data_IF_768174854918
#
_entry.id   IF_768174854918
#
_cell.length_a   1.000
_cell.length_b   1.000
_cell.length_c   1.000
_cell.angle_alpha   90.00
_cell.angle_beta   90.00
_cell.angle_gamma   90.00
#
_symmetry.space_group_name_H-M   'P 1'
#
loop_
_entity.id
_entity.type
_entity.pdbx_description
1 polymer ?
#
# COMPACT_ATOMS: atom_id res chain seq x y z
N UNK A 1 76.42 25.09 26.57
CA UNK A 1 75.22 24.07 26.44
C UNK A 1 74.27 25.15 25.79
N UNK A 2 73.71 24.46 24.66
CA UNK A 2 72.29 25.40 24.04
C UNK A 2 71.45 24.27 24.30
N UNK A 3 70.21 24.61 25.07
CA UNK A 3 69.38 23.71 25.09
C UNK A 3 68.12 24.75 23.96
N UNK A 4 68.10 23.86 22.70
CA UNK A 4 66.71 24.06 21.75
C UNK A 4 65.55 24.10 21.96
N UNK A 5 64.64 24.94 22.24
CA UNK A 5 63.30 24.65 22.55
C UNK A 5 62.31 24.26 21.85
N UNK A 6 61.91 22.84 21.56
CA UNK A 6 60.86 22.68 20.17
C UNK A 6 59.67 23.22 20.62
N UNK A 7 58.78 23.93 19.90
CA UNK A 7 57.42 24.66 20.37
C UNK A 7 56.81 23.31 19.34
N UNK A 8 55.66 23.01 19.84
CA UNK A 8 54.76 21.84 19.13
C UNK A 8 53.60 22.54 18.84
N UNK A 9 53.27 22.92 17.78
CA UNK A 9 52.01 23.34 17.83
C UNK A 9 50.49 22.45 17.57
N UNK A 10 49.90 22.29 18.28
CA UNK A 10 48.79 21.18 17.62
C UNK A 10 48.11 21.90 17.07
N UNK A 11 47.38 21.52 15.80
CA UNK A 11 46.77 22.14 15.16
C UNK A 11 45.26 21.38 15.26
N UNK A 12 44.25 21.84 15.92
CA UNK A 12 42.45 21.66 15.98
C UNK A 12 42.30 21.61 15.12
N UNK A 13 42.16 20.41 14.38
CA UNK A 13 40.75 20.22 13.38
C UNK A 13 39.45 19.82 13.96
N UNK A 14 38.74 20.96 13.74
CA UNK A 14 37.46 21.27 14.16
C UNK A 14 36.49 20.66 12.71
N UNK A 15 36.42 19.16 13.11
CA UNK A 15 35.09 18.65 11.77
C UNK A 15 33.54 19.17 12.04
N UNK A 16 33.26 19.84 11.44
CA UNK A 16 32.08 20.33 11.24
C UNK A 16 30.94 19.27 10.42
N UNK A 17 30.47 18.37 11.56
CA UNK A 17 29.77 17.48 11.14
C UNK A 17 27.98 18.52 9.80
N UNK A 18 28.39 18.49 8.92
CA UNK A 18 27.66 18.57 7.96
C UNK A 18 26.29 17.55 8.33
N UNK A 19 25.08 17.53 8.14
CA UNK A 19 24.30 16.73 8.44
C UNK A 19 23.76 16.58 6.97
N UNK A 20 24.38 15.39 6.30
CA UNK A 20 24.23 15.44 4.92
C UNK A 20 22.29 15.12 5.06
N UNK A 21 21.47 15.99 4.59
CA UNK A 21 20.18 16.33 4.51
C UNK A 21 19.93 14.89 3.65
N UNK A 22 19.34 13.81 4.05
CA UNK A 22 19.00 13.04 3.72
C UNK A 22 18.56 13.23 2.18
N UNK A 23 19.03 12.58 0.98
CA UNK A 23 18.43 13.29 -0.64
C UNK A 23 16.80 12.77 -0.42
N UNK A 24 16.09 13.15 -0.93
CA UNK A 24 14.75 12.52 -0.93
C UNK A 24 14.17 11.65 -1.73
N UNK A 25 13.53 10.94 -1.03
CA UNK A 25 12.91 9.23 -2.07
C UNK A 25 12.55 10.04 -3.48
N UNK A 26 13.36 9.68 -4.53
CA UNK A 26 12.84 9.78 -5.57
C UNK A 26 12.03 8.77 -5.85
N UNK A 27 11.71 7.41 -5.45
CA UNK A 27 11.11 5.79 -6.12
C UNK A 27 9.64 6.13 -5.06
N UNK A 28 8.62 5.73 -5.91
CA UNK A 28 7.68 4.85 -4.92
C UNK A 28 7.44 3.65 -5.94
N UNK A 29 7.99 2.48 -5.56
CA UNK A 29 7.65 1.44 -6.68
C UNK A 29 6.77 0.37 -6.89
N UNK A 30 5.75 1.03 -5.89
CA UNK A 30 4.49 -0.20 -5.41
C UNK A 30 3.70 0.54 -4.69
N UNK A 31 2.36 0.10 -4.50
CA UNK A 31 1.30 0.70 -3.65
C UNK A 31 1.71 1.49 -2.16
N UNK A 32 2.10 0.81 -1.58
CA UNK A 32 2.69 1.25 -0.18
C UNK A 32 4.08 2.05 0.45
N UNK A 33 4.55 2.16 -0.98
CA UNK A 33 5.93 2.35 -0.86
C UNK A 33 7.24 1.39 -1.34
N UNK A 34 8.36 1.20 -1.11
CA UNK A 34 9.41 0.59 -0.64
C UNK A 34 9.73 -0.41 0.21
N UNK A 35 8.95 -0.05 1.39
CA UNK A 35 8.88 -0.54 2.51
C UNK A 35 8.04 -1.29 2.77
N UNK A 36 6.64 -0.98 1.49
CA UNK A 36 5.42 -1.43 2.02
C UNK A 36 4.83 -0.98 3.59
N UNK A 37 4.99 0.00 4.02
CA UNK A 37 4.60 0.50 5.29
C UNK A 37 3.98 1.63 5.07
N UNK A 38 3.61 2.47 3.79
CA UNK A 38 2.84 3.62 3.65
C UNK A 38 3.83 4.83 4.21
N UNK A 39 4.81 4.87 4.39
CA UNK A 39 5.41 5.92 5.07
C UNK A 39 6.88 6.27 4.43
N UNK A 40 7.15 7.70 4.83
CA UNK A 40 8.51 8.44 4.18
C UNK A 40 8.91 8.96 5.33
N UNK A 41 10.35 9.43 6.04
CA UNK A 41 10.85 9.86 7.19
C UNK A 41 11.50 11.49 6.27
N UNK A 42 11.95 11.16 5.25
CA UNK A 42 12.54 11.83 4.57
C UNK A 42 12.11 13.05 3.67
N UNK A 43 12.36 14.26 3.85
CA UNK A 43 11.84 15.08 2.90
C UNK A 43 10.67 16.04 3.35
N UNK A 44 10.47 17.42 2.53
CA UNK A 44 9.13 18.25 3.37
C UNK A 44 8.51 18.94 2.00
N UNK A 45 7.68 17.91 2.64
CA UNK A 45 6.10 17.91 1.76
C UNK A 45 5.10 19.01 1.59
N UNK A 46 3.65 19.08 0.80
CA UNK A 46 2.68 20.47 1.21
C UNK A 46 2.04 20.17 1.80
N UNK A 47 1.65 21.39 3.01
CA UNK A 47 0.30 21.01 3.88
C UNK A 47 -0.93 21.08 2.93
N UNK A 48 -0.58 22.85 2.22
CA UNK A 48 -1.70 23.42 1.42
C UNK A 48 -1.98 22.54 0.65
N UNK A 49 -3.15 22.38 -0.20
CA UNK A 49 -2.69 22.35 -1.44
C UNK A 49 -3.33 23.28 -2.39
N UNK A 50 -3.27 24.76 -1.92
CA UNK A 50 -4.32 26.15 -3.13
C UNK A 50 -3.19 26.00 -4.61
N UNK A 51 -3.28 26.91 -4.91
CA UNK A 51 -3.18 26.94 -6.31
C UNK A 51 -1.66 27.40 -6.43
N UNK A 52 -0.96 27.87 -5.25
CA UNK A 52 0.28 28.48 -5.40
C UNK A 52 1.02 26.85 -5.03
N UNK A 53 0.45 25.87 -4.57
CA UNK A 53 1.42 24.94 -4.23
C UNK A 53 0.73 23.97 -5.40
N UNK A 54 0.11 24.04 -6.34
CA UNK A 54 -0.35 22.80 -7.20
C UNK A 54 0.36 23.51 -8.91
N UNK A 55 1.36 21.95 -8.45
CA UNK A 55 2.30 22.70 -9.84
C UNK A 55 1.69 22.05 -10.95
N UNK A 56 0.76 21.04 -10.95
CA UNK A 56 -0.07 20.39 -12.51
C UNK A 56 -1.05 19.65 -12.14
N UNK A 57 -2.16 20.14 -12.76
CA UNK A 57 -3.47 18.67 -12.75
C UNK A 57 -3.35 17.91 -14.24
N UNK A 58 -3.46 16.54 -14.45
CA UNK A 58 -3.25 16.14 -15.90
C UNK A 58 -4.61 15.57 -15.72
N UNK A 59 -5.73 15.84 -16.48
CA UNK A 59 -7.05 15.15 -17.10
C UNK A 59 -6.24 13.20 -17.41
N UNK A 60 -7.10 12.59 -16.76
CA UNK A 60 -7.07 10.91 -17.10
C UNK A 60 -7.91 10.59 -17.73
N UNK A 61 -7.84 9.65 -18.59
CA UNK A 61 -9.03 9.16 -19.74
C UNK A 61 -10.08 8.66 -19.40
N UNK A 62 -9.76 8.24 -18.12
CA UNK A 62 -10.72 7.05 -17.30
C UNK A 62 -10.82 6.83 -15.93
N UNK A 63 -11.70 6.67 -15.68
CA UNK A 63 -11.86 6.39 -13.85
C UNK A 63 -10.85 4.72 -13.44
N UNK A 64 -10.36 4.90 -12.65
CA UNK A 64 -9.93 4.12 -11.99
C UNK A 64 -9.33 4.59 -10.47
N UNK A 65 -8.92 3.64 -9.79
CA UNK A 65 -8.73 3.36 -8.23
C UNK A 65 -7.22 2.80 -7.80
N UNK A 66 -6.32 2.67 -9.08
CA UNK A 66 -4.83 2.40 -8.61
C UNK A 66 -4.29 3.60 -8.19
N UNK A 67 -3.51 3.23 -6.85
CA UNK A 67 -1.91 4.34 -6.29
C UNK A 67 -1.11 4.32 -7.33
N UNK A 68 -0.47 5.54 -8.14
CA UNK A 68 0.23 5.84 -9.08
C UNK A 68 1.26 5.38 -8.34
N UNK A 69 2.69 4.85 -9.22
CA UNK A 69 3.69 4.24 -8.62
C UNK A 69 4.43 4.90 -9.59
N UNK A 70 5.91 5.38 -9.09
CA UNK A 70 7.20 6.75 -9.85
C UNK A 70 8.23 5.85 -9.90
N UNK A 71 9.01 5.86 -10.75
CA UNK A 71 10.40 5.85 -10.79
C UNK A 71 11.11 6.43 -11.71
N UNK A 72 12.08 6.72 -11.37
CA UNK A 72 13.40 7.74 -12.01
C UNK A 72 12.64 9.04 -12.63
N UNK A 73 11.28 9.85 -11.99
CA UNK A 73 10.81 10.58 -12.49
C UNK A 73 10.04 10.06 -13.22
N UNK A 74 9.44 9.23 -13.64
CA UNK A 74 8.43 8.95 -14.38
C UNK A 74 7.02 8.16 -13.35
N UNK A 75 5.81 8.39 -13.65
CA UNK A 75 5.05 8.61 -12.86
C UNK A 75 4.12 7.06 -13.68
N UNK A 76 3.60 6.17 -13.31
CA UNK A 76 3.28 4.96 -14.19
C UNK A 76 1.46 5.13 -12.95
N UNK A 77 0.53 4.67 -14.00
CA UNK A 77 -1.13 4.21 -13.24
C UNK A 77 -1.75 3.25 -14.33
N UNK A 78 -2.77 3.14 -13.99
CA UNK A 78 -3.78 2.14 -14.73
C UNK A 78 -4.97 2.73 -15.14
N UNK A 79 -5.75 2.80 -16.06
CA UNK A 79 -6.66 3.68 -16.29
C UNK A 79 -7.19 3.16 -17.25
N UNK A 80 -8.61 2.84 -17.61
CA UNK A 80 -9.39 2.78 -18.74
C UNK A 80 -9.39 3.57 -19.77
N UNK A 81 -9.23 3.51 -21.22
CA UNK A 81 -8.54 4.34 -22.02
C UNK A 81 -9.43 3.62 -23.32
N UNK A 82 -10.92 4.35 -23.91
CA UNK A 82 -11.57 3.84 -24.53
C UNK A 82 -12.42 2.53 -24.29
N UNK A 83 -12.44 2.14 -23.45
CA UNK A 83 -13.21 1.39 -23.02
C UNK A 83 -12.32 -0.17 -22.87
N UNK A 84 -11.39 -0.30 -23.08
CA UNK A 84 -9.73 -0.87 -22.55
C UNK A 84 -8.81 -0.61 -21.35
N UNK A 85 -8.55 -1.67 -20.77
CA UNK A 85 -7.10 -1.44 -19.79
C UNK A 85 -6.04 -1.28 -20.41
N UNK A 86 -5.86 -0.27 -19.90
CA UNK A 86 -4.43 0.59 -20.01
C UNK A 86 -3.24 1.07 -18.67
N UNK A 87 -2.24 0.86 -19.24
CA UNK A 87 -1.21 1.60 -18.11
C UNK A 87 -0.58 3.00 -19.19
N UNK A 88 -0.65 3.85 -18.40
CA UNK A 88 -0.05 5.16 -18.51
C UNK A 88 0.98 5.79 -18.07
N UNK A 89 1.70 6.19 -18.96
CA UNK A 89 2.98 6.76 -18.01
C UNK A 89 3.25 8.53 -18.62
N UNK A 90 3.61 8.99 -17.42
CA UNK A 90 3.79 10.45 -17.55
C UNK A 90 5.11 11.38 -16.86
N UNK A 91 5.77 12.05 -17.65
CA UNK A 91 6.66 12.57 -17.12
C UNK A 91 6.72 13.78 -15.75
N UNK A 92 7.42 14.32 -15.50
CA UNK A 92 7.98 14.86 -13.77
C UNK A 92 6.69 16.36 -14.40
N UNK A 93 6.52 16.89 -15.50
CA UNK A 93 5.68 18.11 -15.66
C UNK A 93 4.56 17.43 -16.18
N UNK A 94 4.05 16.29 -15.64
CA UNK A 94 2.60 15.59 -15.92
C UNK A 94 2.30 15.38 -17.56
N UNK A 95 3.00 15.51 -18.49
CA UNK A 95 2.80 15.08 -19.62
C UNK A 95 2.89 13.74 -19.89
N UNK A 96 1.69 13.24 -20.68
CA UNK A 96 1.94 11.83 -20.99
C UNK A 96 2.95 11.24 -21.97
N UNK A 97 4.08 10.30 -21.39
CA UNK A 97 4.68 9.88 -22.57
C UNK A 97 4.34 8.96 -23.14
N UNK A 98 3.64 7.64 -22.86
CA UNK A 98 3.21 6.25 -23.31
C UNK A 98 1.94 6.36 -22.89
N UNK A 99 0.93 5.26 -23.64
CA UNK A 99 -0.01 4.39 -22.94
C UNK A 99 0.37 3.12 -23.69
N UNK A 100 -0.05 2.05 -22.87
CA UNK A 100 -0.32 0.81 -23.59
C UNK A 100 -1.76 0.41 -23.14
N UNK A 101 -2.26 -0.06 -24.15
CA UNK A 101 -3.71 -0.58 -24.04
C UNK A 101 -3.96 -2.14 -24.13
N UNK A 102 -4.62 -3.09 -23.37
CA UNK A 102 -4.96 -4.78 -23.35
C UNK A 102 -6.18 -4.71 -23.95
N UNK A 103 -6.95 -5.52 -23.21
CA UNK A 103 -8.28 -5.91 -24.14
C UNK A 103 -9.26 -5.04 -23.30
N UNK A 104 -11.03 -5.23 -23.88
CA UNK A 104 -12.05 -4.64 -23.19
C UNK A 104 -11.61 -4.55 -21.72
N UNK A 105 -11.94 -3.44 -20.46
CA UNK A 105 -12.00 -3.53 -19.39
C UNK A 105 -13.43 -4.32 -19.14
N UNK A 106 -13.30 -4.76 -17.72
CA UNK A 106 -14.13 -5.13 -17.16
C UNK A 106 -14.80 -3.77 -15.90
N UNK A 107 -15.77 -3.45 -16.35
CA UNK A 107 -15.65 -2.05 -15.42
C UNK A 107 -15.74 -2.15 -13.80
N UNK A 108 -15.99 -1.48 -13.27
CA UNK A 108 -15.95 -1.49 -11.41
C UNK A 108 -17.75 -1.38 -11.35
N UNK A 109 -17.95 -2.40 -10.53
CA UNK A 109 -19.75 -2.76 -10.16
C UNK A 109 -19.89 -1.52 -8.83
N UNK A 110 -19.02 -1.05 -8.20
CA UNK A 110 -19.70 -0.28 -7.42
C UNK A 110 -18.67 1.25 -7.31
N UNK A 111 -19.49 2.11 -7.00
CA UNK A 111 -19.51 3.97 -7.17
C UNK A 111 -17.89 4.26 -7.09
N UNK A 112 -17.62 3.44 -6.03
CA UNK A 112 -16.16 3.77 -5.75
C UNK A 112 -15.16 2.85 -6.54
N UNK A 113 -15.31 2.06 -7.31
CA UNK A 113 -14.22 1.05 -7.89
C UNK A 113 -14.43 0.74 -9.54
N UNK A 114 -13.42 0.66 -10.30
CA UNK A 114 -13.49 0.20 -11.46
C UNK A 114 -12.74 -1.14 -11.77
N UNK A 115 -12.17 -0.81 -13.26
CA UNK A 115 -11.33 -1.96 -13.49
C UNK A 115 -10.32 -2.04 -13.64
N UNK A 116 -9.22 -0.67 -13.01
CA UNK A 116 -7.90 -0.84 -12.88
C UNK A 116 -8.00 0.04 -11.29
N UNK A 117 -8.31 -1.03 -10.16
CA UNK A 117 -8.08 -0.93 -8.74
C UNK A 117 -6.48 -1.00 -8.68
N UNK A 118 -6.31 -2.80 -9.00
CA UNK A 118 -4.69 -2.77 -8.66
C UNK A 118 -3.79 -1.90 -9.38
N UNK A 119 -3.36 -1.46 -8.22
CA UNK A 119 -1.77 -0.70 -8.48
C UNK A 119 -0.83 -1.61 -9.42
N UNK A 120 0.11 -0.46 -10.27
CA UNK A 120 1.40 -1.08 -10.62
C UNK A 120 2.21 -1.35 -9.65
N UNK A 121 3.35 -2.37 -10.05
CA UNK A 121 4.50 -2.74 -8.62
C UNK A 121 5.45 -3.01 -10.12
N UNK A 122 6.93 -2.34 -9.63
CA UNK A 122 7.95 -2.15 -10.67
C UNK A 122 8.80 -3.04 -9.60
N UNK A 123 9.87 -3.74 -10.10
CA UNK A 123 11.36 -4.26 -10.21
C UNK A 123 12.94 -3.36 -9.94
N UNK A 124 12.19 -2.11 -10.73
CA UNK A 124 13.24 -1.23 -11.04
C UNK A 124 13.79 -1.34 -12.95
N UNK A 125 13.24 -2.53 -13.28
CA UNK A 125 13.38 -2.49 -14.77
C UNK A 125 12.38 -3.11 -15.37
N UNK A 126 11.52 -2.99 -15.34
CA UNK A 126 10.18 -3.64 -15.51
C UNK A 126 8.54 -2.43 -14.68
N UNK A 127 7.90 -2.74 -15.17
CA UNK A 127 6.40 -2.92 -15.03
C UNK A 127 5.35 -4.02 -14.60
N UNK A 128 4.23 -4.48 -14.06
CA UNK A 128 3.72 -5.45 -13.63
C UNK A 128 2.27 -4.94 -13.40
N UNK A 129 1.15 -5.50 -14.00
CA UNK A 129 0.00 -4.43 -13.83
C UNK A 129 -1.04 -6.14 -13.84
N UNK A 130 -2.40 -5.69 -13.39
CA UNK A 130 -3.02 -6.45 -13.01
C UNK A 130 -4.68 -6.02 -13.46
N UNK A 131 -5.59 -5.71 -14.03
CA UNK A 131 -6.95 -5.62 -14.55
C UNK A 131 -7.84 -6.28 -13.90
N UNK A 132 -9.28 -6.25 -13.35
CA UNK A 132 -10.53 -6.52 -13.20
C UNK A 132 -10.86 -7.70 -14.59
N UNK A 133 -10.63 -7.15 -15.71
CA UNK A 133 -10.69 -8.08 -16.94
C UNK A 133 -9.97 -9.75 -16.91
N UNK A 134 -8.84 -9.33 -15.69
CA UNK A 134 -7.72 -10.78 -15.52
C UNK A 134 -6.64 -10.55 -15.99
N UNK A 135 -6.22 -9.61 -17.00
CA UNK A 135 -4.96 -9.12 -17.66
C UNK A 135 -3.73 -9.11 -16.57
N UNK A 136 -2.74 -10.06 -16.46
CA UNK A 136 -1.99 -9.69 -15.91
C UNK A 136 -0.79 -9.40 -17.30
N UNK A 137 0.18 -8.40 -16.80
CA UNK A 137 1.37 -8.32 -18.24
C UNK A 137 2.48 -7.35 -17.30
N UNK A 138 4.10 -8.20 -18.18
CA UNK A 138 4.78 -7.16 -17.87
C UNK A 138 5.07 -6.50 -18.73
N UNK A 139 5.87 -5.33 -18.53
CA UNK A 139 5.93 -4.19 -19.56
C UNK A 139 7.38 -3.55 -19.27
N UNK A 140 8.23 -3.31 -20.23
CA UNK A 140 9.09 -2.30 -20.01
C UNK A 140 8.89 -1.29 -19.86
N UNK A 141 9.53 0.12 -18.94
CA UNK A 141 9.44 1.61 -18.44
C UNK A 141 9.06 2.41 -19.87
N UNK A 142 9.29 2.15 -20.96
CA UNK A 142 9.12 2.61 -21.85
C UNK A 142 7.95 2.44 -22.36
N UNK A 143 6.68 1.12 -21.74
CA UNK A 143 5.72 0.87 -22.65
C UNK A 143 5.56 -0.27 -23.35
N UNK A 144 6.79 -1.30 -24.18
CA UNK A 144 6.61 -2.42 -24.60
C UNK A 144 6.04 -3.61 -23.57
N UNK A 145 5.08 -4.04 -24.09
CA UNK A 145 4.59 -5.15 -23.87
C UNK A 145 5.75 -6.67 -23.64
N UNK A 146 5.95 -6.84 -22.81
CA UNK A 146 7.17 -7.81 -22.35
C UNK A 146 6.32 -9.63 -22.90
N UNK A 147 5.60 -9.26 -21.70
CA UNK A 147 4.38 -10.54 -21.75
C UNK A 147 3.56 -10.26 -21.28
N UNK A 148 1.96 -10.82 -21.70
CA UNK A 148 0.93 -10.87 -21.06
C UNK A 148 0.26 -12.54 -20.55
N UNK A 149 -0.81 -12.54 -19.95
CA UNK A 149 -1.97 -13.95 -19.86
C UNK A 149 -2.71 -13.08 -19.57
N UNK A 150 -3.84 -14.32 -19.20
CA UNK A 150 -5.31 -13.81 -18.49
C UNK A 150 -5.87 -14.76 -17.24
N UNK A 151 -5.60 -14.69 -16.41
CA UNK A 151 -6.16 -15.51 -15.10
C UNK A 151 -7.44 -15.20 -15.57
N UNK A 152 -8.36 -14.98 -16.19
CA UNK A 152 -9.80 -15.47 -15.36
C UNK A 152 -9.91 -16.56 -16.85
N UNK A 153 -9.54 -16.32 -17.68
CA UNK A 153 -9.08 -17.65 -18.98
C UNK A 153 -8.54 -18.60 -18.19
N UNK A 154 -7.70 -18.42 -17.41
CA UNK A 154 -6.90 -19.99 -17.29
C UNK A 154 -7.31 -20.46 -16.21
N UNK A 155 -8.20 -19.77 -14.68
CA UNK A 155 -8.28 -20.42 -13.71
C UNK A 155 -10.28 -19.67 -13.32
N UNK A 156 -10.60 -19.35 -14.46
CA UNK A 156 -12.20 -18.62 -14.45
C UNK A 156 -11.89 -17.54 -14.02
N UNK A 157 -13.56 -16.98 -13.73
CA UNK A 157 -13.63 -15.65 -13.11
C UNK A 157 -13.86 -15.46 -11.75
N UNK A 158 -13.78 -14.51 -10.85
CA UNK A 158 -14.14 -14.33 -9.22
C UNK A 158 -15.24 -14.37 -8.86
N UNK A 159 -15.41 -14.56 -7.77
CA UNK A 159 -17.13 -14.18 -7.03
C UNK A 159 -17.19 -13.13 -6.18
N UNK A 160 -15.88 -12.53 -6.05
CA UNK A 160 -15.86 -11.55 -5.36
C UNK A 160 -16.87 -10.61 -5.38
N UNK A 161 -17.79 -10.44 -4.20
CA UNK A 161 -18.78 -9.15 -4.40
C UNK A 161 -18.24 -7.21 -4.93
N UNK A 162 -17.33 -7.03 -4.05
CA UNK A 162 -16.75 -6.40 -4.49
C UNK A 162 -15.88 -5.91 -5.86
N UNK A 163 -15.11 -5.20 -5.81
CA UNK A 163 -14.04 -5.14 -6.85
C UNK A 163 -13.09 -5.64 -6.80
N UNK A 164 -12.49 -6.31 -7.72
CA UNK A 164 -11.00 -7.09 -7.73
C UNK A 164 -10.03 -5.32 -7.22
N UNK A 165 -9.09 -5.80 -6.06
CA UNK A 165 -8.53 -4.73 -5.41
C UNK A 165 -7.16 -5.00 -5.39
N UNK A 166 -6.48 -6.11 -4.98
CA UNK A 166 -5.14 -6.80 -4.90
C UNK A 166 -4.40 -6.49 -5.99
N UNK A 167 -3.06 -5.77 -4.99
CA UNK A 167 -2.67 -5.77 -6.14
C UNK A 167 -1.30 -6.89 -6.81
N UNK A 168 -0.57 -7.39 -7.90
CA UNK A 168 0.82 -7.67 -8.15
C UNK A 168 1.67 -7.62 -6.77
N UNK A 169 2.43 -8.35 -6.67
CA UNK A 169 3.32 -8.09 -5.97
C UNK A 169 4.59 -8.97 -6.50
N UNK A 170 6.27 -8.66 -6.60
CA UNK A 170 7.39 -8.63 -7.21
C UNK A 170 8.51 -9.18 -6.48
N UNK A 171 8.87 -10.36 -6.53
CA UNK A 171 9.79 -11.41 -5.79
C UNK A 171 10.86 -10.78 -6.54
N UNK A 172 12.21 -11.75 -5.92
CA UNK A 172 13.31 -11.96 -6.54
C UNK A 172 13.65 -12.47 -8.32
N UNK A 173 12.35 -13.61 -8.31
CA UNK A 173 12.50 -14.28 -9.25
C UNK A 173 10.64 -14.25 -10.26
N UNK A 174 9.80 -13.73 -8.90
CA UNK A 174 8.60 -13.83 -9.81
C UNK A 174 7.59 -12.38 -9.48
N UNK A 175 6.31 -12.54 -10.77
CA UNK A 175 5.31 -11.70 -10.28
C UNK A 175 4.41 -12.77 -9.56
N UNK A 176 3.49 -12.38 -8.63
CA UNK A 176 2.86 -13.34 -7.68
C UNK A 176 1.48 -12.46 -7.96
N UNK A 177 0.16 -13.36 -7.59
CA UNK A 177 -1.31 -13.02 -7.90
C UNK A 177 -1.81 -13.61 -6.44
N UNK A 178 -2.33 -12.79 -5.73
CA UNK A 178 -3.69 -13.49 -4.23
C UNK A 178 -4.84 -13.19 -5.17
N UNK A 179 -5.88 -14.70 -5.55
CA UNK A 179 -7.42 -14.21 -5.33
C UNK A 179 -7.59 -15.23 -4.29
N UNK A 180 -8.21 -14.29 -3.43
CA UNK A 180 -9.33 -15.24 -2.76
C UNK A 180 -10.92 -14.68 -2.82
N UNK A 181 -11.50 -15.73 -2.88
CA UNK A 181 -12.92 -15.50 -3.15
C UNK A 181 -13.96 -16.52 -2.55
N UNK A 182 -15.01 -16.72 -3.04
CA UNK A 182 -15.96 -17.73 -2.64
C UNK A 182 -15.84 -18.93 -4.12
N UNK A 183 -15.01 -20.11 -3.66
CA UNK A 183 -14.74 -20.63 -4.48
C UNK A 183 -13.11 -21.21 -4.51
N UNK A 184 -12.58 -21.40 -5.42
CA UNK A 184 -11.08 -21.93 -5.57
C UNK A 184 -10.21 -20.63 -5.46
N UNK A 185 -9.84 -20.57 -4.30
CA UNK A 185 -8.84 -19.02 -3.27
C UNK A 185 -7.61 -19.69 -3.90
N UNK A 186 -6.55 -18.95 -4.14
CA UNK A 186 -5.22 -19.40 -4.38
C UNK A 186 -4.05 -18.11 -4.39
N UNK A 187 -2.92 -18.17 -4.55
CA UNK A 187 -1.69 -17.72 -5.02
C UNK A 187 -1.51 -18.49 -5.93
N UNK A 188 -0.70 -17.72 -6.84
CA UNK A 188 0.13 -18.17 -8.06
C UNK A 188 1.11 -16.82 -8.89
N UNK A 189 2.29 -17.43 -8.84
CA UNK A 189 3.35 -16.78 -9.45
C UNK A 189 3.99 -17.45 -10.60
N UNK A 190 4.87 -16.16 -11.52
CA UNK A 190 4.73 -16.20 -13.04
C UNK A 190 6.11 -15.70 -12.99
N UNK A 191 6.72 -16.16 -14.28
CA UNK A 191 8.14 -15.73 -14.27
C UNK A 191 8.16 -14.67 -14.70
N UNK A 192 9.16 -13.86 -14.21
CA UNK A 192 9.21 -12.20 -14.30
C UNK A 192 9.30 -11.93 -15.76
N UNK A 193 9.98 -13.01 -16.67
CA UNK A 193 10.59 -12.53 -17.59
C UNK A 193 9.80 -13.44 -18.98
N UNK A 194 9.75 -14.07 -18.63
CA UNK A 194 8.95 -15.25 -19.58
C UNK A 194 7.29 -15.12 -19.58
N UNK A 195 6.73 -15.17 -18.23
CA UNK A 195 5.16 -14.79 -17.74
C UNK A 195 4.42 -16.37 -17.64
N UNK A 196 5.47 -17.67 -17.78
CA UNK A 196 5.00 -18.98 -17.62
C UNK A 196 4.57 -18.79 -16.15
N UNK A 197 3.23 -19.67 -15.59
CA UNK A 197 3.17 -19.93 -14.28
C UNK A 197 4.13 -20.71 -13.69
N UNK A 198 4.90 -20.59 -12.64
CA UNK A 198 5.90 -21.13 -12.23
C UNK A 198 5.35 -22.20 -10.99
N UNK A 199 4.10 -21.86 -10.59
CA UNK A 199 3.81 -22.43 -9.25
C UNK A 199 2.34 -21.41 -8.87
N UNK A 200 1.49 -22.74 -8.28
CA UNK A 200 -0.09 -22.46 -8.05
C UNK A 200 -0.24 -22.75 -7.03
N UNK A 201 -0.66 -22.53 -5.67
CA UNK A 201 -0.92 -23.24 -4.31
C UNK A 201 -2.85 -22.88 -4.16
N UNK A 202 -3.03 -23.60 -3.42
CA UNK A 202 -4.94 -24.04 -2.98
C UNK A 202 -4.56 -22.36 -1.83
N UNK A 203 -5.70 -21.99 -1.43
CA UNK A 203 -5.63 -21.16 -0.15
C UNK A 203 -7.10 -20.90 -0.09
N UNK A 204 -7.76 -22.25 0.46
CA UNK A 204 -8.86 -22.01 1.10
C UNK A 204 -9.02 -22.42 2.38
N UNK A 205 -9.85 -21.24 3.05
CA UNK A 205 -10.26 -21.79 4.31
C UNK A 205 -11.16 -21.67 4.68
N UNK A 206 -11.96 -22.37 5.75
CA UNK A 206 -13.31 -22.36 6.13
C UNK A 206 -13.63 -21.09 6.73
N UNK A 207 -14.72 -19.99 6.35
CA UNK A 207 -14.99 -18.87 7.19
C UNK A 207 -16.50 -18.50 7.21
N UNK A 208 -17.10 -17.37 7.79
CA UNK A 208 -18.90 -17.45 7.69
C UNK A 208 -18.67 -16.22 6.39
N UNK A 209 -19.97 -16.46 5.91
CA UNK A 209 -19.97 -15.86 4.74
C UNK A 209 -19.15 -14.30 4.34
N UNK A 210 -18.59 -14.60 3.44
CA UNK A 210 -17.76 -13.19 2.84
C UNK A 210 -16.72 -13.30 3.40
N UNK A 211 -16.14 -14.17 4.61
CA UNK A 211 -15.05 -14.05 5.45
C UNK A 211 -13.71 -14.97 4.44
N UNK A 212 -14.20 -15.34 3.34
CA UNK A 212 -13.34 -15.87 2.23
C UNK A 212 -12.91 -14.89 1.22
N UNK A 213 -13.91 -13.90 1.12
CA UNK A 213 -13.50 -12.65 0.37
C UNK A 213 -11.92 -12.07 1.29
N UNK A 214 -10.85 -12.26 -0.01
CA UNK A 214 -9.87 -11.42 0.27
C UNK A 214 -9.92 -9.69 -0.76
N UNK A 215 -9.31 -8.94 -0.12
CA UNK A 215 -8.77 -7.92 -1.08
C UNK A 215 -7.09 -7.01 -0.64
N UNK A 216 -6.70 -7.85 0.17
CA UNK A 216 -5.25 -7.58 0.99
C UNK A 216 -4.03 -8.42 -0.15
N UNK A 217 -3.31 -7.14 -0.44
CA UNK A 217 -2.32 -7.61 -1.21
C UNK A 217 -1.14 -8.05 -0.43
N UNK A 218 -0.71 -9.24 -0.39
CA UNK A 218 0.57 -9.81 -0.30
C UNK A 218 1.62 -9.05 -0.03
N UNK A 219 2.43 -9.46 1.43
CA UNK A 219 3.78 -8.57 1.35
C UNK A 219 4.95 -9.20 1.17
N UNK A 220 6.04 -9.30 0.85
CA UNK A 220 7.11 -9.91 0.37
C UNK A 220 8.37 -9.74 1.68
N UNK A 221 8.49 -10.54 2.28
CA UNK A 221 8.96 -10.17 3.18
C UNK A 221 10.51 -11.18 3.63
N UNK A 222 11.58 -11.25 4.47
CA UNK A 222 12.40 -12.19 4.78
C UNK A 222 11.62 -13.06 6.06
N UNK A 223 12.18 -14.26 5.54
CA UNK A 223 11.10 -15.47 6.72
C UNK A 223 11.98 -16.08 6.83
N UNK A 224 12.61 -16.17 7.95
CA UNK A 224 14.27 -17.54 8.16
C UNK A 224 15.16 -17.33 7.04
N UNK A 225 15.59 -16.45 6.68
CA UNK A 225 16.79 -16.29 5.96
C UNK A 225 16.35 -16.56 4.17
N UNK A 226 14.82 -16.13 4.07
CA UNK A 226 14.50 -16.60 2.77
C UNK A 226 13.56 -15.84 2.18
N UNK A 227 13.38 -15.38 1.19
CA UNK A 227 12.60 -14.51 0.18
C UNK A 227 11.05 -15.77 0.70
N UNK A 228 10.05 -14.86 1.36
CA UNK A 228 8.71 -15.29 1.31
C UNK A 228 7.67 -14.52 1.11
N UNK A 229 5.83 -14.62 1.23
CA UNK A 229 5.02 -14.09 0.89
C UNK A 229 4.48 -14.34 2.65
N UNK A 230 4.31 -12.78 2.79
CA UNK A 230 3.28 -12.83 4.23
C UNK A 230 2.03 -12.53 3.72
N UNK A 231 0.60 -13.56 3.58
CA UNK A 231 -0.62 -13.27 2.77
C UNK A 231 -1.85 -13.39 3.93
N UNK A 232 -2.70 -12.09 3.95
CA UNK A 232 -3.79 -12.13 4.91
C UNK A 232 -4.96 -12.17 3.97
N UNK A 233 -5.85 -13.08 4.25
CA UNK A 233 -7.18 -13.28 3.97
C UNK A 233 -8.19 -14.21 4.62
N UNK A 234 -9.26 -14.71 4.15
CA UNK A 234 -10.19 -15.73 4.78
C UNK A 234 -10.00 -16.19 6.30
N UNK A 235 -9.91 -14.87 7.08
CA UNK A 235 -9.50 -14.73 8.37
C UNK A 235 -8.46 -15.51 9.07
N UNK A 236 -6.79 -16.00 8.07
CA UNK A 236 -5.86 -16.42 8.48
C UNK A 236 -4.71 -15.62 7.92
N UNK A 237 -3.74 -15.63 8.37
CA UNK A 237 -2.54 -14.73 8.25
C UNK A 237 -1.39 -15.74 7.86
N UNK A 238 -0.50 -15.99 6.54
CA UNK A 238 0.09 -17.52 6.07
C UNK A 238 1.24 -16.78 5.68
N UNK A 239 2.49 -17.47 6.18
CA UNK A 239 3.64 -17.30 5.42
C UNK A 239 3.76 -18.14 4.34
N UNK A 240 4.54 -18.02 3.17
CA UNK A 240 4.66 -18.83 1.67
C UNK A 240 5.59 -18.62 1.13
N UNK A 241 6.31 -19.56 1.04
CA UNK A 241 7.96 -19.62 0.38
C UNK A 241 7.76 -18.90 -1.16
N UNK A 242 8.51 -18.10 -1.75
CA UNK A 242 8.23 -17.46 -2.52
C UNK A 242 8.75 -18.14 -3.70
N UNK A 243 9.57 -18.85 -3.80
CA UNK A 243 10.41 -20.30 -5.01
C UNK A 243 8.98 -21.28 -5.15
N UNK A 244 8.35 -21.85 -4.63
CA UNK A 244 7.18 -22.84 -4.57
C UNK A 244 5.80 -22.54 -4.18
N UNK A 245 5.61 -21.41 -3.65
CA UNK A 245 4.28 -21.48 -3.12
C UNK A 245 4.18 -21.97 -1.24
N UNK A 246 5.13 -22.94 -1.09
CA UNK A 246 4.84 -23.97 0.36
C UNK A 246 4.48 -23.05 1.39
N UNK A 247 3.39 -23.05 2.23
CA UNK A 247 3.08 -22.82 3.73
C UNK A 247 4.34 -23.22 4.33
N UNK A 248 5.05 -21.84 4.79
CA UNK A 248 5.97 -22.24 6.09
C UNK A 248 5.45 -22.13 7.33
N UNK A 249 4.24 -21.02 7.49
CA UNK A 249 4.06 -20.46 8.55
C UNK A 249 2.24 -20.32 8.62
N UNK A 250 1.68 -20.63 9.85
CA UNK A 250 0.06 -20.26 9.43
C UNK A 250 -0.38 -19.82 10.77
N UNK A 251 -1.02 -18.75 11.09
CA UNK A 251 -1.98 -17.92 12.22
C UNK A 251 -3.50 -18.21 11.71
N UNK A 252 -4.21 -19.13 12.50
CA UNK A 252 -5.63 -18.64 12.02
C UNK A 252 -6.69 -17.83 13.52
N UNK A 253 -7.41 -18.95 14.02
CA UNK A 253 -8.31 -17.75 15.28
C UNK A 253 -8.67 -16.00 15.31
N UNK A 254 -8.95 -15.37 14.22
CA UNK A 254 -8.74 -14.34 13.92
C UNK A 254 -10.38 -14.28 14.62
N UNK A 255 -10.89 -14.98 14.62
CA UNK A 255 -12.69 -14.65 15.00
C UNK A 255 -13.17 -16.19 15.25
N UNK A 256 -12.91 -16.61 16.52
CA UNK A 256 -13.03 -17.96 17.21
C UNK A 256 -14.64 -17.86 17.35
N UNK A 257 -15.33 -16.53 17.47
CA UNK A 257 -16.75 -16.66 17.41
C UNK A 257 -17.65 -16.95 16.53
N UNK A 258 -16.57 -16.92 15.15
CA UNK A 258 -17.87 -17.29 13.97
C UNK A 258 -18.50 -16.31 13.56
N UNK A 259 -18.20 -15.04 13.82
CA UNK A 259 -18.77 -13.94 13.98
C UNK A 259 -18.81 -13.41 12.09
N UNK A 260 -20.21 -12.77 11.68
CA UNK A 260 -19.90 -12.35 10.46
C UNK A 260 -19.19 -10.95 10.46
N UNK A 261 -17.57 -10.99 10.15
CA UNK A 261 -17.00 -10.33 10.42
C UNK A 261 -16.73 -9.49 8.43
N UNK A 262 -16.73 -9.91 7.74
CA UNK A 262 -16.82 -9.44 5.91
C UNK A 262 -15.74 -9.82 6.04
N UNK A 263 -15.43 -9.12 4.41
CA UNK A 263 -13.91 -9.27 3.57
C UNK A 263 -12.87 -8.83 4.81
N UNK A 264 -11.56 -9.53 4.51
CA UNK A 264 -9.95 -9.17 4.48
C UNK A 264 -9.52 -8.11 3.75
N UNK A 265 -9.85 -6.38 3.69
CA UNK A 265 -9.55 -5.87 3.24
C UNK A 265 -8.48 -4.93 3.01
N UNK A 266 -8.04 -4.27 4.66
CA UNK A 266 -7.15 -3.64 5.27
C UNK A 266 -5.91 -4.46 4.73
N UNK A 267 -4.21 -4.30 3.94
CA UNK A 267 -3.46 -4.94 4.15
C UNK A 267 -3.00 -4.71 5.55
N UNK A 268 -2.01 -5.72 6.04
CA UNK A 268 -1.62 -5.76 7.43
C UNK A 268 -0.54 -4.72 7.49
N UNK A 269 0.02 -4.63 8.18
CA UNK A 269 2.16 -3.76 8.60
C UNK A 269 2.58 -4.65 8.93
N UNK A 270 3.72 -4.48 9.70
CA UNK A 270 5.32 -5.36 9.84
C UNK A 270 5.54 -4.24 10.43
N UNK A 271 6.04 -4.30 11.85
CA UNK A 271 6.98 -3.24 12.82
C UNK A 271 8.22 -4.10 13.41
N UNK A 272 9.39 -4.01 13.18
CA UNK A 272 10.40 -4.99 14.00
C UNK A 272 9.84 -6.97 13.47
N UNK A 273 9.31 -7.76 14.75
CA UNK A 273 8.68 -8.66 14.32
C UNK A 273 7.51 -8.64 14.64
N UNK A 274 6.55 -7.69 14.74
CA UNK A 274 5.14 -7.72 14.68
C UNK A 274 4.51 -7.55 13.42
N UNK A 275 3.63 -8.51 13.03
CA UNK A 275 2.61 -7.70 11.93
C UNK A 275 1.05 -7.62 12.93
N UNK A 276 0.84 -5.98 12.34
CA UNK A 276 -0.58 -5.71 12.54
C UNK A 276 -1.27 -5.55 11.49
N UNK A 277 -2.83 -7.08 12.16
CA UNK A 277 -3.79 -7.30 11.21
C UNK A 277 -5.25 -6.18 11.70
N UNK A 278 -5.26 -5.92 11.01
CA UNK A 278 -6.87 -4.63 11.24
C UNK A 278 -7.82 -5.25 10.39
N UNK A 279 -8.95 -5.46 10.57
CA UNK A 279 -10.56 -6.29 10.15
C UNK A 279 -11.46 -5.69 11.29
N UNK A 280 -13.09 -6.31 10.27
CA UNK A 280 -14.01 -5.91 11.01
C UNK A 280 -14.64 -4.74 10.89
N UNK A 281 -16.18 -4.20 11.04
CA UNK A 281 -16.87 -2.83 10.56
C UNK A 281 -16.91 -2.47 11.52
N UNK A 282 -16.41 -1.16 11.44
CA UNK A 282 -16.85 -0.41 12.67
C UNK A 282 -18.03 0.13 13.11
N UNK A 283 -18.93 0.67 11.80
CA UNK A 283 -19.89 1.18 11.39
C UNK A 283 -20.91 -0.14 11.60
N UNK A 284 -20.87 -1.27 11.93
CA UNK A 284 -21.20 -2.56 12.69
C UNK A 284 -20.69 -2.91 14.42
N UNK A 285 -20.31 -2.14 14.57
CA UNK A 285 -19.91 -2.40 16.47
C UNK A 285 -18.86 -3.54 16.33
N UNK A 286 -18.32 -3.97 15.31
CA UNK A 286 -17.10 -5.22 15.42
C UNK A 286 -15.82 -5.25 14.74
N UNK A 287 -15.63 -4.01 15.20
CA UNK A 287 -14.14 -3.85 14.58
C UNK A 287 -12.89 -4.91 15.37
N UNK A 288 -11.92 -5.07 14.50
CA UNK A 288 -10.82 -6.55 14.71
C UNK A 288 -8.86 -5.76 14.56
N UNK A 289 -8.22 -5.70 15.75
CA UNK A 289 -7.21 -5.24 15.75
C UNK A 289 -6.30 -6.46 16.49
N UNK A 290 -5.73 -7.20 15.98
CA UNK A 290 -4.54 -8.28 16.18
C UNK A 290 -2.93 -8.41 16.08
N UNK A 291 -2.18 -8.34 16.82
CA UNK A 291 -0.74 -7.81 17.26
C UNK A 291 -0.39 -9.75 16.88
N UNK A 292 0.10 -10.41 15.99
CA UNK A 292 0.95 -11.45 15.55
C UNK A 292 2.54 -11.26 15.83
N UNK A 293 3.21 -12.35 16.05
CA UNK A 293 4.58 -11.93 16.33
C UNK A 293 5.09 -13.01 15.23
N UNK A 294 6.13 -12.32 14.33
CA UNK A 294 6.64 -13.41 13.19
C UNK A 294 7.86 -14.36 14.28
N UNK A 295 8.01 -15.26 13.18
CA UNK A 295 9.10 -16.37 13.64
C UNK A 295 8.05 -17.75 14.21
N UNK A 296 8.84 -18.64 14.42
CA UNK A 296 8.76 -20.13 14.06
C UNK A 296 8.28 -20.76 12.83
N UNK A 297 7.43 -21.96 13.03
CA UNK A 297 7.25 -22.60 11.44
C UNK A 297 5.85 -23.43 11.84
N UNK A 298 5.32 -24.18 10.90
CA UNK A 298 4.13 -24.52 11.14
C UNK A 298 2.64 -23.55 11.95
N UNK A 299 1.86 -24.24 12.28
CA UNK A 299 1.30 -23.91 13.10
C UNK A 299 1.24 -23.09 14.08
N UNK A 300 1.10 -21.59 14.61
CA UNK A 300 1.56 -21.13 15.13
C UNK A 300 0.05 -20.31 15.74
N UNK A 301 -0.63 -21.02 15.72
CA UNK A 301 -1.59 -19.70 16.22
C UNK A 301 -1.64 -19.74 17.86
N UNK A 302 -1.73 -21.02 18.19
CA UNK A 302 -1.70 -20.54 19.80
C UNK A 302 -0.29 -19.89 20.85
N UNK A 303 0.65 -19.73 19.64
CA UNK A 303 2.12 -19.24 20.31
C UNK A 303 2.40 -17.49 19.99
N UNK A 304 1.81 -17.03 18.77
CA UNK A 304 2.34 -15.88 18.38
C UNK A 304 1.09 -15.15 18.43
N UNK A 305 -0.49 -15.16 18.68
CA UNK A 305 -1.19 -14.19 19.05
C UNK A 305 -0.51 -13.63 20.41
N UNK A 306 0.36 -12.31 20.33
CA UNK A 306 0.85 -11.04 21.38
C UNK A 306 -0.56 -10.96 21.88
N UNK A 307 -1.32 -10.06 21.13
CA UNK A 307 -2.82 -9.18 22.03
C UNK A 307 -3.61 -9.06 21.14
N UNK A 308 -5.08 -8.97 21.21
CA UNK A 308 -6.03 -8.85 20.19
C UNK A 308 -6.83 -7.47 20.79
N UNK A 309 -7.76 -6.65 20.12
CA UNK A 309 -8.52 -5.43 20.80
C UNK A 309 -9.70 -5.83 19.74
N UNK A 310 -11.00 -5.68 20.43
CA UNK A 310 -12.38 -5.26 19.58
C UNK A 310 -13.03 -4.25 19.45
N UNK A 311 -12.40 -3.39 19.92
CA UNK A 311 -12.72 -1.57 20.21
C UNK A 311 -12.44 -1.37 19.51
N UNK A 312 -11.12 -1.67 18.05
CA UNK A 312 -10.16 -0.48 17.17
C UNK A 312 -10.06 -1.48 16.45
N UNK A 313 -9.83 -1.11 15.06
CA UNK A 313 -10.44 -1.92 13.37
C UNK A 313 -10.01 -0.90 12.43
N UNK A 314 -10.11 -1.05 11.54
CA UNK A 314 -10.35 -0.51 10.21
C UNK A 314 -10.77 -1.29 8.98
N UNK A 315 -11.95 -0.94 8.16
CA UNK A 315 -12.37 -2.26 7.30
C UNK A 315 -11.68 -2.26 5.85
N UNK A 316 -11.39 -0.73 5.53
CA UNK A 316 -10.62 -0.48 4.12
C UNK A 316 -9.28 -0.21 4.36
N UNK A 317 -9.14 1.19 4.82
CA UNK A 317 -7.60 1.84 4.95
C UNK A 317 -6.57 0.51 5.48
N UNK A 318 -5.50 0.56 4.75
CA UNK A 318 -4.49 -0.09 5.43
C UNK A 318 -3.95 0.96 6.58
N UNK A 319 -3.42 0.24 7.52
CA UNK A 319 -2.09 0.96 9.01
C UNK A 319 -1.70 1.40 8.03
N UNK A 320 -0.57 2.48 8.37
CA UNK A 320 0.73 3.31 8.29
C UNK A 320 1.75 2.62 9.38
N UNK A 321 3.09 2.68 9.49
CA UNK A 321 4.05 2.72 10.20
C UNK A 321 5.00 3.54 10.13
N UNK A 322 5.26 4.95 10.99
CA UNK A 322 5.92 5.95 10.83
C UNK A 322 6.40 5.54 12.41
N UNK A 323 8.17 5.58 12.52
CA UNK A 323 9.00 5.74 13.63
C UNK A 323 8.45 5.25 14.58
N UNK A 324 8.26 3.33 14.47
CA UNK A 324 8.15 2.71 15.06
C UNK A 324 6.69 2.11 15.29
N UNK A 325 5.95 3.19 15.02
CA UNK A 325 4.20 3.49 15.77
C UNK A 325 3.42 3.01 14.40
N UNK A 326 2.52 2.26 14.90
CA UNK A 326 1.32 2.14 13.78
C UNK A 326 0.04 3.00 13.83
N UNK A 327 -0.11 3.95 12.66
CA UNK A 327 -1.06 4.76 13.01
C UNK A 327 -2.68 3.88 12.02
N UNK A 328 -3.52 4.34 12.59
CA UNK A 328 -5.14 3.48 11.25
C UNK A 328 -5.85 5.35 11.57
N UNK A 329 -6.21 5.08 10.25
CA UNK A 329 -6.85 6.37 9.94
C UNK A 329 -8.30 5.52 9.35
N UNK A 330 -9.72 5.20 10.54
CA UNK A 330 -10.72 4.31 10.58
C UNK A 330 -11.77 4.91 9.36
N UNK A 331 -12.66 4.02 8.84
CA UNK A 331 -13.65 4.19 7.96
C UNK A 331 -14.46 5.41 7.95
N UNK A 332 -14.40 6.59 9.29
CA UNK A 332 -15.61 7.13 9.53
C UNK A 332 -14.47 8.47 9.94
N UNK A 333 -13.33 8.28 10.21
CA UNK A 333 -11.56 9.38 10.38
C UNK A 333 -11.55 9.58 11.73
N UNK A 334 -11.55 8.42 12.25
CA UNK A 334 -11.19 8.32 13.67
C UNK A 334 -9.74 8.00 12.81
N UNK A 335 -8.52 8.54 14.22
CA UNK A 335 -7.30 8.91 14.26
C UNK A 335 -6.56 7.71 15.21
N UNK A 336 -6.11 6.59 15.14
CA UNK A 336 -5.19 5.94 16.21
C UNK A 336 -3.81 5.88 16.40
N UNK A 337 -2.94 5.98 17.30
CA UNK A 337 -1.90 5.69 17.14
C UNK A 337 -1.26 5.20 18.21
N UNK A 338 -0.73 3.63 17.67
CA UNK A 338 -0.73 2.57 18.36
C UNK A 338 0.73 2.12 18.74
N UNK A 339 0.83 1.51 19.90
CA UNK A 339 2.28 0.80 20.34
C UNK A 339 2.19 -0.65 19.75
N UNK A 340 2.99 -1.43 18.70
CA UNK A 340 2.52 -2.42 18.07
C UNK A 340 3.08 -3.68 19.12
N UNK A 341 3.49 -3.51 20.06
CA UNK A 341 4.04 -4.67 20.87
C UNK A 341 3.08 -5.06 21.86
N UNK A 342 2.21 -4.00 22.39
CA UNK A 342 0.92 -4.01 23.34
C UNK A 342 -0.26 -4.15 22.68
N UNK A 343 -0.49 -3.17 21.32
CA UNK A 343 -1.92 -2.96 20.98
C UNK A 343 -2.16 -1.53 21.91
N UNK A 344 -1.71 -1.36 22.89
CA UNK A 344 -2.19 0.02 23.69
C UNK A 344 -2.15 0.90 22.42
N UNK A 345 -3.40 2.23 22.74
CA UNK A 345 -3.47 3.01 22.07
C UNK A 345 -2.38 4.29 22.79
N UNK A 346 -1.81 4.86 22.31
CA UNK A 346 -0.80 6.21 22.60
C UNK A 346 -1.63 7.46 22.61
N UNK A 347 -2.61 7.27 21.65
CA UNK A 347 -2.80 8.48 21.54
C UNK A 347 -4.20 8.50 20.47
N UNK A 348 -5.57 9.26 20.70
CA UNK A 348 -6.13 8.80 19.25
C UNK A 348 -6.82 10.38 19.47
N UNK A 349 -7.57 10.76 17.96
CA UNK A 349 -7.85 11.92 18.09
C UNK A 349 -9.29 11.45 17.05
N UNK A 350 -9.59 12.78 15.76
CA UNK A 350 -10.67 12.37 14.96
C UNK A 350 -10.66 13.53 13.66
N UNK A 351 -10.62 13.38 12.67
CA UNK A 351 -11.10 14.40 11.92
C UNK A 351 -12.51 15.22 11.68
N UNK A 352 -12.52 15.95 11.07
CA UNK A 352 -14.16 16.60 11.70
C UNK A 352 -15.38 15.71 10.79
N UNK A 353 -16.63 15.59 11.43
CA UNK A 353 -17.03 14.71 11.17
C UNK A 353 -18.06 14.69 9.82
N UNK A 354 -18.06 14.02 9.03
CA UNK A 354 -18.64 13.21 7.53
C UNK A 354 -19.56 11.88 7.44
N UNK A 355 -20.17 12.33 6.30
CA UNK A 355 -20.98 11.22 5.85
C UNK A 355 -20.24 10.34 4.84
N UNK A 356 -19.23 11.24 4.35
CA UNK A 356 -18.05 10.38 3.46
C UNK A 356 -17.08 9.39 3.96
N UNK A 357 -16.79 8.42 3.30
CA UNK A 357 -16.00 7.22 4.35
C UNK A 357 -14.11 7.62 3.76
N UNK A 358 -14.04 7.24 4.39
CA UNK A 358 -12.25 6.99 3.58
C UNK A 358 -11.73 5.16 3.09
N UNK A 359 -11.57 5.22 1.89
CA UNK A 359 -11.45 4.10 1.31
C UNK A 359 -10.08 4.05 1.04
N UNK A 360 -9.17 5.28 0.75
CA UNK A 360 -7.59 5.55 0.44
C UNK A 360 -6.71 4.95 1.72
N UNK A 361 -5.90 4.43 1.71
CA UNK A 361 -5.24 4.61 2.72
C UNK A 361 -4.65 5.32 2.83
N UNK A 362 -3.85 5.91 4.23
CA UNK A 362 -3.46 6.88 4.26
C UNK A 362 -1.84 7.17 4.36
N UNK A 363 -1.21 7.94 4.32
CA UNK A 363 0.31 7.98 3.83
C UNK A 363 1.17 9.00 4.99
N UNK A 364 2.09 8.22 5.45
CA UNK A 364 2.64 9.79 6.43
C UNK A 364 4.31 9.84 5.91
N UNK A 365 4.50 10.93 5.12
CA UNK A 365 5.73 11.89 4.89
C UNK A 365 5.97 13.18 5.52
N UNK A 366 7.45 12.85 6.12
CA UNK A 366 7.73 14.05 6.90
C UNK A 366 7.38 14.34 7.69
N UNK A 367 6.48 13.56 8.61
CA UNK A 367 5.83 13.59 10.02
C UNK A 367 4.31 14.37 9.61
N UNK A 368 3.90 14.71 8.65
CA UNK A 368 2.62 15.08 7.81
C UNK A 368 1.71 13.20 7.48
N UNK A 369 0.62 13.05 8.23
CA UNK A 369 -0.36 12.25 8.07
C UNK A 369 -1.55 12.75 6.97
N UNK A 370 -1.16 12.39 5.93
CA UNK A 370 -2.03 12.48 4.49
C UNK A 370 -3.47 11.63 4.53
N UNK A 371 -5.02 11.94 5.03
CA UNK A 371 -5.94 11.25 4.92
C UNK A 371 -6.75 11.57 3.98
N UNK A 372 -6.92 11.10 2.49
CA UNK A 372 -7.91 11.02 1.75
C UNK A 372 -9.46 10.68 1.77
N UNK A 373 -10.39 11.33 2.16
CA UNK A 373 -11.84 11.44 2.03
C UNK A 373 -12.38 11.15 1.06
N UNK A 374 -13.77 9.93 0.26
CA UNK A 374 -13.97 9.48 -0.75
C UNK A 374 -14.86 11.00 -1.77
N UNK A 375 -15.27 11.83 -0.94
CA UNK A 375 -15.40 13.09 -1.37
C UNK A 375 -14.41 13.71 -1.84
N UNK A 376 -13.11 13.86 -1.57
CA UNK A 376 -12.34 14.56 -2.27
C UNK A 376 -10.99 15.26 -1.35
N UNK A 377 -11.79 15.32 0.02
CA UNK A 377 -10.87 16.50 0.77
C UNK A 377 -9.73 15.44 1.52
N UNK A 378 -8.95 16.03 1.19
CA UNK A 378 -7.62 15.57 1.74
C UNK A 378 -7.06 16.44 2.95
N UNK A 379 -7.00 15.77 3.80
CA UNK A 379 -6.83 16.08 5.43
C UNK A 379 -5.56 15.44 5.71
N UNK A 380 -4.62 16.52 6.28
CA UNK A 380 -3.39 16.74 6.76
C UNK A 380 -2.92 17.42 8.50
N UNK A 381 -2.57 15.97 8.99
CA UNK A 381 -2.04 16.05 10.15
C UNK A 381 -0.63 16.68 10.47
N UNK A 382 -0.34 17.30 11.84
CA UNK A 382 1.18 16.24 12.24
C UNK A 382 1.03 15.60 13.14
N UNK A 383 1.95 14.54 13.09
CA UNK A 383 1.74 13.25 13.71
C UNK A 383 3.27 13.45 13.94
N UNK A 384 4.40 14.38 13.99
CA UNK A 384 5.81 13.93 14.58
C UNK A 384 6.07 13.70 15.65
N UNK A 385 5.25 14.53 16.57
CA UNK A 385 5.63 14.75 18.41
C UNK A 385 4.82 13.47 18.87
N UNK A 386 4.47 12.81 18.86
CA UNK A 386 3.53 11.75 19.33
C UNK A 386 2.10 12.09 19.80
N UNK A 387 1.59 13.17 18.87
CA UNK A 387 0.20 13.99 19.21
C UNK A 387 -0.20 14.13 17.15
N UNK A 388 -1.49 14.11 17.72
CA UNK A 388 -2.15 14.87 16.36
C UNK A 388 -2.42 16.29 16.76
N UNK A 389 -2.16 17.11 15.21
CA UNK A 389 -2.72 18.54 14.99
C UNK A 389 -3.03 18.22 13.74
N UNK A 390 -4.12 19.03 13.28
CA UNK A 390 -5.54 19.34 12.05
C UNK A 390 -4.52 20.21 11.80
N UNK A 391 -3.51 20.42 10.23
CA UNK A 391 -3.03 21.61 10.18
C UNK A 391 -4.09 21.96 8.29
N UNK A 392 -4.28 21.04 7.73
CA UNK A 392 -5.22 21.59 6.71
C UNK A 392 -6.56 20.76 6.45
N UNK A 393 -7.30 21.33 5.51
CA UNK A 393 -8.50 20.73 4.83
C UNK A 393 -8.46 21.30 3.56
N UNK A 394 -8.01 20.31 2.60
CA UNK A 394 -7.49 20.28 0.78
C UNK A 394 -8.95 19.60 -0.26
N UNK A 395 -9.88 20.57 -0.09
CA UNK A 395 -10.67 19.70 -1.26
C UNK A 395 -10.07 19.66 -2.61
N UNK A 396 -9.79 18.55 -3.17
CA UNK A 396 -9.64 18.52 -4.60
C UNK A 396 -10.74 18.76 -5.73
N UNK A 397 -11.70 19.12 -5.32
CA UNK A 397 -13.26 19.14 -6.22
C UNK A 397 -13.48 18.11 -7.16
N UNK A 398 -12.70 16.69 -6.54
CA UNK A 398 -13.17 15.34 -6.74
C UNK A 398 -13.13 14.23 -6.25
N UNK A 399 -13.58 13.05 -6.69
CA UNK A 399 -13.27 12.20 -5.56
C UNK A 399 -11.74 11.28 -5.56
N UNK A 400 -11.51 11.18 -4.65
CA UNK A 400 -10.41 10.22 -4.43
C UNK A 400 -10.46 9.16 -3.42
N UNK A 401 -9.71 8.28 -4.07
CA UNK A 401 -10.34 6.62 -3.79
C UNK A 401 -8.87 6.07 -3.96
N UNK A 402 -7.89 6.86 -4.95
CA UNK A 402 -6.37 5.92 -4.91
C UNK A 402 -5.61 7.13 -3.34
N UNK A 403 -4.71 5.85 -2.81
CA UNK A 403 -3.95 6.67 -2.07
C UNK A 403 -2.52 7.60 -1.91
N UNK A 404 -2.67 8.51 -1.48
CA UNK A 404 -1.50 9.38 -1.65
C UNK A 404 0.53 9.26 -2.00
N UNK A 405 0.67 9.55 -3.23
CA UNK A 405 2.25 9.29 -3.00
C UNK A 405 3.35 10.31 -3.06
N UNK A 406 4.48 10.44 -1.95
CA UNK A 406 5.14 11.16 -1.80
C UNK A 406 6.71 10.53 -2.92
N UNK A 407 7.25 11.74 -3.81
CA UNK A 407 8.56 11.11 -4.35
C UNK A 407 9.08 13.08 -4.40
N UNK A 408 10.26 13.22 -3.79
CA UNK A 408 11.28 14.29 -4.53
C UNK A 408 10.45 15.77 -3.73
N UNK A 409 10.09 15.53 -2.37
CA UNK A 409 9.44 16.50 -1.60
C UNK A 409 8.25 17.10 -2.73
N UNK A 410 7.45 16.23 -2.89
CA UNK A 410 6.03 16.57 -3.63
C UNK A 410 5.11 15.13 -3.43
N UNK A 411 3.77 15.86 -3.30
CA UNK A 411 2.90 15.03 -3.05
C UNK A 411 2.09 14.79 -4.61
N UNK A 412 2.18 13.23 -4.69
CA UNK A 412 0.95 12.91 -6.20
C UNK A 412 -0.07 12.37 -5.44
N UNK A 413 -1.29 13.13 -5.91
CA UNK A 413 -2.54 12.38 -5.08
C UNK A 413 -3.73 12.10 -7.18
N UNK A 414 -4.32 10.99 -6.72
CA UNK A 414 -4.96 10.10 -8.35
C UNK A 414 -6.36 10.89 -7.70
N UNK A 415 -6.93 11.57 -8.38
CA UNK A 415 -8.32 11.94 -8.17
C UNK A 415 -9.25 10.67 -9.47
N UNK A 416 -10.26 10.93 -9.15
CA UNK A 416 -11.35 10.66 -10.32
C UNK A 416 -10.98 10.89 -11.83
N UNK A 417 -10.94 11.90 -12.11
CA UNK A 417 -10.56 12.52 -13.02
C UNK A 417 -9.09 13.28 -13.59
N UNK A 418 -8.14 13.13 -12.48
CA UNK A 418 -7.14 14.02 -12.86
C UNK A 418 -6.36 13.26 -12.03
N UNK A 419 -4.83 13.37 -12.73
CA UNK A 419 -3.45 12.91 -11.65
C UNK A 419 -3.00 14.50 -10.95
N UNK A 420 -2.73 15.09 -9.71
CA UNK A 420 -2.53 16.29 -9.06
C UNK A 420 -0.81 15.95 -9.01
N UNK A 421 -0.24 16.98 -9.03
CA UNK A 421 1.16 17.01 -8.36
C UNK A 421 1.36 18.25 -7.86
N UNK A 422 1.46 18.07 -6.37
CA UNK A 422 1.47 19.28 -5.06
C UNK A 422 3.16 19.18 -4.94
N UNK A 423 3.41 20.64 -4.23
CA UNK A 423 4.55 20.29 -3.79
C UNK A 423 4.38 21.60 -2.71
N UNK A 424 5.58 22.09 -1.65
CA UNK A 424 5.45 23.21 -0.77
C UNK A 424 5.86 24.44 -1.67
N UNK A 425 5.07 25.35 -1.38
CA UNK A 425 5.71 26.69 -1.95
C UNK A 425 7.23 27.11 -1.43
N UNK A 426 8.31 27.54 -2.39
CA UNK A 426 9.31 27.48 -2.52
C UNK A 426 9.88 28.57 -1.28
#
# INVERSE_FOLDING_TARGET
MHVTRFLIAALLFVFTNVAESAEPNRNWPRWRGPQDNGSIDAGSYPVDFDAGNELWRTPLPGKGCSTPIILQQTIFLTAPVDGNDAVLAYDWSGKQLWQATFGQENAGKHRNGSGSNASPVSDGDGLFVYFKSGTLAALGLNGAVRWKTNLVEQFGPDTLYWDHGTSPVVTEQYVVMARMHHGESWLAAFDKTSGDMAWKVARNYETPQEGDHGYATPLVIQHAGREALLVWGAQHLTIHDAVDGKVLWSCGNFNPESKKLWPSISTPVIVGDMVVVAFGRNDRGIPRLHGIRLGGSGDVTETNHVWQRDDVGTFVPSPVVYKGRVYLVRDRGEVECLDPATGETIWNAAFPKHRANYYASPLIAGGHLYAPREDGVVFVANVADDRFELLAENDMDESVIGSPVPASNRIFIRGEKHLFCLTSSP
#
